data_IF_745904472905
#
_entry.id   IF_745904472905
#
_cell.length_a   1.000
_cell.length_b   1.000
_cell.length_c   1.000
_cell.angle_alpha   90.00
_cell.angle_beta   90.00
_cell.angle_gamma   90.00
#
_symmetry.space_group_name_H-M   'P 1'
#
loop_
_entity.id
_entity.type
_entity.pdbx_description
1 polymer ?
#
# COMPACT_ATOMS: atom_id res chain seq x y z
N UNK A 1 5.43 16.86 5.11
CA UNK A 1 3.43 16.45 4.36
C UNK A 1 3.28 15.66 4.54
N UNK A 2 2.18 15.18 4.97
CA UNK A 2 1.52 13.71 5.02
C UNK A 2 1.21 13.29 4.03
N UNK A 3 1.25 12.22 3.58
CA UNK A 3 0.44 11.99 2.33
C UNK A 3 -0.53 10.70 2.72
N UNK A 4 -1.82 10.51 2.10
CA UNK A 4 -2.40 9.39 2.27
C UNK A 4 -2.20 8.59 0.62
N UNK A 5 -1.75 7.57 0.65
CA UNK A 5 -1.62 6.66 -0.12
C UNK A 5 -2.83 5.43 0.37
N UNK A 6 -3.11 5.13 -1.07
CA UNK A 6 -4.37 4.08 -1.55
C UNK A 6 -4.29 3.37 -2.54
N UNK A 7 -4.02 1.94 -2.29
CA UNK A 7 -3.03 1.34 -3.17
C UNK A 7 -4.23 -0.05 -2.97
N UNK A 8 -4.92 -0.65 -4.38
CA UNK A 8 -5.76 -1.65 -4.35
C UNK A 8 -4.81 -2.60 -4.84
N UNK A 9 -4.85 -4.17 -4.02
CA UNK A 9 -4.38 -5.05 -4.21
C UNK A 9 -5.45 -6.55 -4.53
N UNK A 10 -5.01 -6.93 -5.33
CA UNK A 10 -5.64 -8.72 -5.62
C UNK A 10 -5.22 -9.40 -4.94
N UNK A 11 -4.85 -9.94 -3.59
CA UNK A 11 -4.68 -10.96 -2.91
C UNK A 11 -5.59 -12.10 -3.82
N UNK A 12 -4.64 -13.18 -3.80
CA UNK A 12 -5.24 -14.68 -3.81
C UNK A 12 -4.76 -15.46 -2.75
N UNK A 13 -3.80 -14.99 -2.04
CA UNK A 13 -3.89 -16.03 -0.76
C UNK A 13 -3.77 -15.21 0.51
N UNK A 14 -3.59 -15.39 1.63
CA UNK A 14 -3.13 -15.20 3.37
C UNK A 14 -1.95 -14.41 3.27
N UNK A 15 -1.26 -15.50 3.03
CA UNK A 15 0.11 -15.46 2.64
C UNK A 15 0.70 -13.68 2.12
N UNK A 16 0.14 -13.89 0.81
CA UNK A 16 0.30 -12.83 -0.33
C UNK A 16 -0.45 -10.90 0.39
N UNK A 17 -1.51 -11.16 1.55
CA UNK A 17 -2.04 -10.09 1.76
C UNK A 17 -1.04 -9.95 3.32
N UNK A 18 -0.63 -10.64 3.80
CA UNK A 18 0.73 -10.54 4.74
C UNK A 18 1.68 -9.96 3.73
N UNK A 19 1.99 -10.50 3.32
CA UNK A 19 3.41 -9.99 2.70
C UNK A 19 3.15 -8.69 1.70
N UNK A 20 1.86 -8.14 1.13
CA UNK A 20 1.68 -6.72 0.53
C UNK A 20 1.81 -5.63 1.64
N UNK A 21 1.40 -5.58 2.98
CA UNK A 21 1.46 -5.36 4.44
C UNK A 21 2.80 -4.79 4.80
N UNK A 22 3.52 -5.96 4.35
CA UNK A 22 5.02 -6.02 4.90
C UNK A 22 5.77 -4.69 3.74
N UNK A 23 5.51 -5.07 2.43
CA UNK A 23 6.07 -4.43 1.42
C UNK A 23 5.97 -2.60 1.88
N UNK A 24 4.39 -2.61 1.89
CA UNK A 24 4.33 -1.13 2.38
C UNK A 24 4.87 -0.45 3.51
N UNK A 25 5.06 -1.22 4.89
CA UNK A 25 5.43 -1.06 6.31
C UNK A 25 6.68 -0.90 6.50
N UNK A 26 7.69 -1.43 5.65
CA UNK A 26 8.89 -1.40 4.71
C UNK A 26 9.62 -0.45 3.96
N UNK A 27 8.35 0.81 3.56
CA UNK A 27 8.71 1.72 2.71
C UNK A 27 9.55 2.88 3.51
N UNK A 28 9.90 3.74 2.66
CA UNK A 28 10.62 4.66 3.56
C UNK A 28 9.41 5.77 3.81
N UNK A 29 9.80 6.91 5.00
CA UNK A 29 8.52 7.53 4.86
C UNK A 29 7.21 7.19 5.15
N UNK A 30 7.24 5.70 6.04
CA UNK A 30 5.82 5.05 6.02
C UNK A 30 5.88 5.04 7.25
N UNK A 31 4.16 5.97 7.98
CA UNK A 31 4.23 6.45 9.73
C UNK A 31 3.46 5.17 9.94
N UNK A 32 2.50 4.81 9.02
CA UNK A 32 1.30 3.86 9.36
C UNK A 32 0.47 3.25 7.99
N UNK A 33 0.69 1.96 8.04
CA UNK A 33 -0.39 1.26 7.01
C UNK A 33 -1.04 0.30 7.44
N UNK A 34 -2.68 -0.01 6.95
CA UNK A 34 -3.70 -0.12 7.10
C UNK A 34 -4.00 -1.01 5.78
N UNK A 35 -4.66 -2.29 6.19
CA UNK A 35 -5.30 -3.09 5.47
C UNK A 35 -7.04 -3.33 5.23
N UNK A 36 -7.60 -2.15 4.39
CA UNK A 36 -9.48 -1.81 4.25
C UNK A 36 -9.89 -2.63 3.57
N UNK A 37 -11.38 -2.12 3.24
CA UNK A 37 -12.43 -3.54 2.61
C UNK A 37 -12.52 -4.26 2.71
N UNK A 38 -13.90 -5.01 2.63
CA UNK A 38 -14.32 -5.99 3.39
C UNK A 38 -13.39 -7.39 2.76
N UNK A 39 -12.86 -7.23 1.61
CA UNK A 39 -11.75 -8.11 1.22
C UNK A 39 -10.51 -8.12 1.61
N UNK A 40 -10.23 -7.30 2.51
CA UNK A 40 -9.03 -6.60 2.93
C UNK A 40 -8.14 -6.44 1.44
N UNK A 41 -8.51 -5.82 0.35
CA UNK A 41 -7.69 -5.97 -0.70
C UNK A 41 -7.06 -4.14 -0.58
N UNK A 42 -7.36 -3.63 -0.24
CA UNK A 42 -7.11 -1.99 -0.24
C UNK A 42 -5.87 -2.17 1.02
N UNK A 43 -5.06 -1.63 0.15
CA UNK A 43 -4.16 -1.09 1.39
C UNK A 43 -3.61 0.48 1.49
N UNK A 44 -3.62 1.04 2.68
CA UNK A 44 -3.91 2.67 3.20
C UNK A 44 -2.60 2.76 4.03
N UNK A 45 -1.65 3.65 3.36
CA UNK A 45 -0.22 3.86 3.61
C UNK A 45 -0.59 5.73 4.21
N UNK A 46 -0.30 5.93 5.53
CA UNK A 46 0.24 7.47 5.91
C UNK A 46 1.60 7.43 5.85
N UNK A 47 2.05 8.01 5.62
CA UNK A 47 3.48 8.97 5.60
C UNK A 47 4.39 10.29 5.26
N UNK A 48 5.72 10.28 5.13
CA UNK A 48 5.87 11.63 4.63
C UNK A 48 7.02 11.10 3.89
N UNK A 49 6.80 11.89 2.53
CA UNK A 49 8.07 11.51 1.07
C UNK A 49 8.10 10.25 0.89
N UNK A 50 6.46 9.62 0.98
CA UNK A 50 6.74 7.91 0.10
C UNK A 50 6.34 8.14 -1.47
N UNK A 51 7.63 7.19 -1.57
CA UNK A 51 6.97 6.92 -2.79
C UNK A 51 6.15 5.79 -3.19
N UNK A 52 4.67 6.41 -3.49
CA UNK A 52 3.75 5.64 -3.92
C UNK A 52 3.52 5.01 -5.28
N UNK A 53 4.27 5.48 -6.24
CA UNK A 53 4.73 4.76 -7.56
C UNK A 53 5.57 3.31 -7.38
N UNK A 54 7.13 3.89 -6.78
CA UNK A 54 7.32 2.14 -6.03
C UNK A 54 7.26 1.44 -5.59
N UNK A 55 6.33 1.88 -4.37
CA UNK A 55 5.44 0.75 -3.76
C UNK A 55 4.29 -0.08 -4.38
N UNK A 56 3.80 0.43 -5.31
CA UNK A 56 2.61 0.25 -5.95
C UNK A 56 3.11 -0.90 -7.68
N UNK A 57 4.03 -0.90 -7.72
CA UNK A 57 5.30 -1.18 -8.62
C UNK A 57 5.76 -3.10 -8.10
N UNK A 58 6.55 -2.68 -6.38
CA UNK A 58 6.71 -3.45 -5.77
C UNK A 58 5.47 -4.30 -5.77
N UNK A 59 4.70 -4.16 -5.06
CA UNK A 59 3.49 -4.77 -5.34
C UNK A 59 2.93 -5.84 -6.20
N UNK A 60 2.92 -5.19 -7.06
CA UNK A 60 2.97 -5.54 -8.53
C UNK A 60 4.12 -6.89 -9.00
N UNK A 61 5.12 -6.65 -8.60
CA UNK A 61 5.92 -7.61 -8.55
C UNK A 61 5.72 -8.59 -7.82
N UNK A 62 5.72 -8.38 -6.77
CA UNK A 62 6.12 -9.23 -5.60
C UNK A 62 4.90 -10.44 -5.06
N UNK A 63 3.87 -9.51 -5.48
CA UNK A 63 2.23 -9.88 -4.68
C UNK A 63 1.13 -10.11 -5.61
N UNK A 64 1.37 -9.04 -6.87
CA UNK A 64 0.29 -9.27 -7.87
C UNK A 64 -0.42 -7.84 -8.16
N UNK A 65 -1.48 -7.93 -8.76
CA UNK A 65 -2.32 -6.77 -9.57
C UNK A 65 -2.51 -6.17 -8.55
N UNK A 66 -1.82 -4.69 -8.83
CA UNK A 66 -1.91 -4.06 -7.81
C UNK A 66 -2.00 -2.64 -8.94
N UNK A 67 -3.26 -1.30 -8.07
CA UNK A 67 -3.30 -0.24 -8.55
C UNK A 67 -3.62 1.18 -7.68
N UNK A 68 -2.55 1.77 -8.03
CA UNK A 68 -2.72 3.57 -6.89
C UNK A 68 -4.04 3.96 -7.07
N UNK A 69 -5.05 4.38 -5.93
CA UNK A 69 -6.04 4.65 -6.32
C UNK A 69 -6.26 5.61 -6.01
N UNK A 70 -5.42 6.35 -4.86
CA UNK A 70 -5.00 7.68 -4.34
C UNK A 70 -4.40 8.58 -4.04
N UNK A 71 -4.18 9.31 -3.81
CA UNK A 71 -2.52 9.81 -3.65
C UNK A 71 -3.23 11.53 -2.97
N UNK A 72 -3.26 11.25 -1.32
CA UNK A 72 -3.78 12.53 -1.11
C UNK A 72 -2.86 13.13 -0.05
N UNK A 73 -2.94 14.93 0.18
CA UNK A 73 -2.00 15.62 1.14
C UNK A 73 -2.86 15.54 2.32
N UNK A 74 -2.44 14.84 3.25
CA UNK A 74 -3.24 15.02 4.83
C UNK A 74 -2.37 16.38 5.19
N UNK A 75 -3.30 17.45 5.69
CA UNK A 75 -3.02 19.03 6.70
C UNK A 75 -2.95 18.33 8.02
#
# INVERSE_FOLDING_TARGET
MKQKIVIRVKHKCKKCQAKSLMIAAMSTGVNSVALEGEKKDTVVIIGEAVDAAGITSLLRKEVGHASLELVDEIK
#
